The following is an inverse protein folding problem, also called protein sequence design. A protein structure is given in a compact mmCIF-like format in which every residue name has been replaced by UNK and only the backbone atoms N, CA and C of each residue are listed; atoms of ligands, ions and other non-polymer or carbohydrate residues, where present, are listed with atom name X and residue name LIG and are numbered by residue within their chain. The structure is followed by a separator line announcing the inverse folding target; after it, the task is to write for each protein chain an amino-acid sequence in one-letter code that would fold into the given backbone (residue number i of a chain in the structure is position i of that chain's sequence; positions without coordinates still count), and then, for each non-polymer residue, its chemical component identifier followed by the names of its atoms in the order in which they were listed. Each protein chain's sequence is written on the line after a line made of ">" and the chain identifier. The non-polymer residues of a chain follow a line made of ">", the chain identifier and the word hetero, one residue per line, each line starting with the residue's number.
data_IF_683778338448
#
_entry.id   IF_683778338448
#
_cell.length_a   1.000
_cell.length_b   1.000
_cell.length_c   1.000
_cell.angle_alpha   90.00
_cell.angle_beta   90.00
_cell.angle_gamma   90.00
#
_symmetry.space_group_name_H-M   'P 1'
#
loop_
_entity.id
_entity.type
_entity.pdbx_description
1 polymer ?
#
# COMPACT_ATOMS: atom_id res chain seq x y z
N UNK A 1 32.26 -76.45 -47.55
CA UNK A 1 31.10 -74.85 -47.35
C UNK A 1 31.40 -74.04 -46.10
N UNK A 2 32.71 -72.85 -45.68
CA UNK A 2 32.82 -72.17 -44.53
C UNK A 2 31.66 -71.64 -44.62
N UNK A 3 31.06 -71.64 -42.91
CA UNK A 3 30.44 -70.73 -42.05
C UNK A 3 31.25 -69.02 -41.95
N UNK A 4 31.74 -68.19 -42.42
CA UNK A 4 32.15 -67.03 -41.83
C UNK A 4 31.67 -66.70 -40.66
N UNK A 5 32.61 -66.94 -39.38
CA UNK A 5 31.86 -66.52 -38.17
C UNK A 5 32.00 -64.92 -38.46
N UNK A 6 30.82 -64.03 -38.09
CA UNK A 6 31.06 -62.58 -37.78
C UNK A 6 31.52 -62.37 -36.43
N UNK A 7 32.71 -61.64 -36.40
CA UNK A 7 32.77 -61.56 -34.97
C UNK A 7 32.85 -60.30 -35.02
N UNK A 8 31.69 -59.69 -34.31
CA UNK A 8 31.78 -58.60 -33.60
C UNK A 8 32.89 -58.59 -32.72
N UNK A 9 33.07 -57.21 -33.17
CA UNK A 9 34.40 -56.59 -32.84
C UNK A 9 33.75 -55.27 -31.39
N UNK A 10 32.80 -55.87 -30.39
CA UNK A 10 32.65 -54.61 -29.31
C UNK A 10 33.75 -54.49 -28.65
N UNK A 11 35.12 -53.24 -29.34
CA UNK A 11 35.96 -53.21 -27.95
C UNK A 11 35.77 -52.45 -27.20
N UNK A 12 36.68 -52.98 -25.86
CA UNK A 12 36.14 -52.19 -24.77
C UNK A 12 36.29 -50.23 -24.87
N UNK A 13 37.40 -50.37 -25.46
CA UNK A 13 37.47 -48.94 -25.81
C UNK A 13 36.17 -48.02 -26.44
N UNK A 14 35.56 -48.26 -27.09
CA UNK A 14 34.15 -48.12 -27.58
C UNK A 14 33.05 -47.83 -26.48
N UNK A 15 32.90 -49.14 -25.88
CA UNK A 15 32.41 -49.06 -24.84
C UNK A 15 32.46 -47.82 -23.91
N UNK A 16 33.89 -47.37 -23.40
CA UNK A 16 34.29 -46.27 -23.07
C UNK A 16 34.10 -45.03 -23.48
N UNK A 17 33.99 -44.66 -24.37
CA UNK A 17 34.05 -43.81 -25.67
C UNK A 17 32.27 -43.09 -25.24
N UNK A 18 31.61 -44.28 -25.73
CA UNK A 18 30.15 -44.06 -25.52
C UNK A 18 29.87 -43.76 -24.45
N UNK A 19 30.80 -44.67 -22.99
CA UNK A 19 30.19 -44.31 -21.72
C UNK A 19 30.57 -42.48 -21.55
N UNK A 20 31.84 -42.33 -21.97
CA UNK A 20 32.18 -40.63 -21.41
C UNK A 20 31.28 -39.51 -22.29
N UNK A 21 30.54 -40.10 -23.47
CA UNK A 21 29.96 -39.57 -24.11
C UNK A 21 28.48 -38.98 -23.82
N UNK A 22 28.25 -40.11 -23.26
CA UNK A 22 26.86 -40.07 -21.98
C UNK A 22 26.95 -39.17 -20.91
N UNK A 23 28.11 -39.51 -20.28
CA UNK A 23 28.46 -38.43 -19.41
C UNK A 23 28.15 -37.01 -19.05
N UNK A 24 29.14 -36.46 -20.30
CA UNK A 24 28.87 -35.08 -20.84
C UNK A 24 27.90 -34.55 -21.46
N UNK A 25 26.98 -35.77 -21.97
CA UNK A 25 25.77 -35.40 -22.14
C UNK A 25 24.86 -34.94 -21.02
N UNK A 26 24.63 -35.56 -20.62
CA UNK A 26 23.80 -35.89 -19.16
C UNK A 26 24.50 -34.95 -17.84
N UNK A 27 25.70 -34.64 -18.05
CA UNK A 27 26.36 -33.61 -17.20
C UNK A 27 25.75 -32.35 -17.99
N UNK A 28 26.16 -32.37 -19.08
CA UNK A 28 25.61 -30.78 -19.59
C UNK A 28 23.80 -30.45 -20.00
N UNK A 29 23.13 -31.37 -19.54
CA UNK A 29 22.29 -31.12 -19.69
C UNK A 29 21.57 -30.62 -18.12
N UNK A 30 22.18 -31.67 -17.04
CA UNK A 30 21.97 -31.21 -15.56
C UNK A 30 22.57 -29.83 -15.06
N UNK A 31 23.82 -29.72 -16.00
CA UNK A 31 24.21 -28.08 -16.17
C UNK A 31 23.63 -26.57 -16.26
N UNK A 32 22.81 -27.06 -17.89
CA UNK A 32 21.96 -26.22 -18.20
C UNK A 32 20.66 -26.19 -17.44
N UNK A 33 19.76 -27.36 -16.94
CA UNK A 33 18.51 -27.35 -15.83
C UNK A 33 18.96 -26.29 -14.75
N UNK A 34 20.34 -26.63 -14.16
CA UNK A 34 20.53 -26.44 -12.69
C UNK A 34 21.12 -24.51 -13.24
N UNK A 35 21.30 -24.22 -13.81
CA UNK A 35 22.16 -23.22 -14.17
C UNK A 35 20.75 -22.15 -14.41
N UNK A 36 19.42 -22.56 -15.75
CA UNK A 36 18.42 -21.95 -15.61
C UNK A 36 17.34 -22.31 -14.41
N UNK A 37 17.44 -23.05 -13.63
CA UNK A 37 16.60 -23.09 -12.38
C UNK A 37 17.73 -21.85 -11.21
N UNK A 38 18.75 -21.73 -10.95
CA UNK A 38 19.31 -20.92 -10.30
C UNK A 38 19.14 -19.12 -10.98
N UNK A 39 19.17 -19.10 -12.20
CA UNK A 39 18.67 -18.21 -12.97
C UNK A 39 17.46 -16.74 -12.46
N UNK A 40 16.12 -18.42 -12.50
CA UNK A 40 15.00 -18.22 -12.88
C UNK A 40 14.61 -17.78 -10.97
N UNK A 41 15.51 -18.38 -10.15
CA UNK A 41 15.64 -18.45 -8.91
C UNK A 41 15.92 -16.75 -8.46
N UNK A 42 17.29 -16.32 -8.66
CA UNK A 42 18.21 -15.16 -8.76
C UNK A 42 16.91 -14.06 -9.19
N UNK A 43 16.04 -13.89 -10.22
CA UNK A 43 15.46 -13.13 -10.98
C UNK A 43 13.92 -12.46 -10.33
N UNK A 44 13.19 -14.29 -9.27
CA UNK A 44 12.92 -14.07 -8.45
C UNK A 44 13.08 -14.04 -6.95
N UNK A 45 14.01 -13.46 -6.23
CA UNK A 45 14.41 -13.31 -5.34
C UNK A 45 15.02 -11.73 -5.92
N UNK A 46 15.94 -11.11 -6.74
CA UNK A 46 15.50 -9.40 -6.88
C UNK A 46 14.58 -8.82 -7.16
N UNK A 47 13.24 -9.64 -8.16
CA UNK A 47 11.52 -9.11 -7.90
C UNK A 47 11.71 -9.03 -7.23
N UNK A 48 11.35 -9.93 -6.00
CA UNK A 48 10.97 -9.96 -4.47
C UNK A 48 11.65 -8.73 -3.46
N UNK A 49 13.06 -8.23 -3.66
CA UNK A 49 13.64 -7.87 -3.07
C UNK A 49 13.05 -5.82 -3.66
N UNK A 50 13.06 -5.98 -5.07
CA UNK A 50 12.38 -4.74 -5.23
C UNK A 50 11.11 -4.72 -5.19
N UNK A 51 10.14 -5.26 -4.64
CA UNK A 51 8.89 -5.48 -4.33
C UNK A 51 8.51 -5.03 -3.16
N UNK A 52 9.42 -5.36 -1.89
CA UNK A 52 9.61 -5.62 -0.88
C UNK A 52 9.89 -3.65 -0.65
N UNK A 53 11.05 -3.08 -1.62
CA UNK A 53 11.59 -2.02 -1.48
C UNK A 53 10.30 -1.09 -1.75
N UNK A 54 9.56 -1.31 -2.81
CA UNK A 54 8.47 -0.49 -2.92
C UNK A 54 7.09 -0.70 -2.44
N UNK A 55 6.86 -1.59 -1.36
CA UNK A 55 6.03 -1.86 -0.55
C UNK A 55 6.52 -0.84 0.61
N UNK A 56 7.75 -1.12 1.08
CA UNK A 56 8.24 -0.14 1.95
C UNK A 56 8.14 1.52 1.65
N UNK A 57 8.32 2.01 0.59
CA UNK A 57 8.57 3.48 0.64
C UNK A 57 7.15 3.90 0.41
N UNK A 58 6.03 3.14 0.02
CA UNK A 58 4.66 3.36 -0.37
C UNK A 58 3.85 2.89 1.40
N UNK A 59 4.25 2.51 2.43
CA UNK A 59 4.30 2.29 3.78
C UNK A 59 4.42 3.45 4.57
N UNK A 60 5.92 4.24 3.93
CA UNK A 60 6.06 5.69 4.30
C UNK A 60 5.72 6.19 4.09
N UNK A 61 5.41 6.42 2.64
CA UNK A 61 4.26 7.52 2.32
C UNK A 61 2.92 7.66 2.56
N UNK A 62 2.53 6.48 3.23
CA UNK A 62 1.14 6.44 3.47
C UNK A 62 1.34 6.70 5.10
N UNK A 63 1.89 6.35 5.84
CA UNK A 63 2.52 7.27 7.39
C UNK A 63 2.42 8.93 7.29
N UNK A 64 3.36 9.33 6.32
CA UNK A 64 3.33 10.34 6.72
C UNK A 64 2.25 11.60 6.26
N UNK A 65 1.44 10.58 4.96
CA UNK A 65 0.20 10.94 4.41
C UNK A 65 -1.08 11.26 5.98
N UNK A 66 -1.03 10.36 7.14
CA UNK A 66 -1.86 10.10 7.58
C UNK A 66 -0.96 11.30 9.35
N UNK A 67 0.06 10.91 9.19
CA UNK A 67 0.60 12.13 10.02
C UNK A 67 0.19 13.62 9.83
N UNK A 68 0.04 14.18 8.47
CA UNK A 68 -0.54 15.37 7.84
C UNK A 68 -2.06 15.49 7.83
N UNK A 69 -2.75 14.55 7.96
CA UNK A 69 -4.00 14.74 8.11
C UNK A 69 -4.10 14.91 9.76
N UNK A 70 -3.66 14.16 10.37
CA UNK A 70 -3.58 14.25 12.07
C UNK A 70 -3.59 15.97 11.99
N UNK A 71 -2.67 16.22 11.70
CA UNK A 71 -1.91 18.04 11.60
C UNK A 71 -2.98 19.06 11.30
N UNK A 72 -3.39 18.76 9.96
CA UNK A 72 -4.27 19.82 9.23
C UNK A 72 -5.61 19.27 9.91
N UNK A 73 -6.37 17.96 10.58
CA UNK A 73 -7.66 18.40 11.41
C UNK A 73 -7.43 18.56 12.33
N UNK A 74 -6.06 19.42 13.09
CA UNK A 74 -6.19 19.34 14.41
C UNK A 74 -6.41 21.18 14.24
N UNK A 75 -5.54 21.65 13.07
CA UNK A 75 -5.65 22.89 13.00
C UNK A 75 -7.64 23.29 12.19
N UNK A 76 -7.60 22.50 11.18
CA UNK A 76 -9.43 23.04 11.27
C UNK A 76 -9.77 23.05 12.46
N UNK A 77 -10.22 21.71 13.59
CA UNK A 77 -10.81 21.85 14.68
C UNK A 77 -10.01 23.30 15.56
N UNK A 78 -9.61 23.58 15.73
CA UNK A 78 -8.80 24.44 16.20
C UNK A 78 -9.16 26.05 15.75
N UNK A 79 -9.55 26.14 14.83
CA UNK A 79 -9.74 27.30 14.04
C UNK A 79 -11.47 27.41 14.27
N UNK A 80 -12.07 26.14 13.90
CA UNK A 80 -13.82 26.49 14.59
C UNK A 80 -13.80 26.52 16.17
N UNK A 81 -13.01 26.02 16.93
CA UNK A 81 -13.27 25.96 17.88
C UNK A 81 -12.50 27.73 18.71
N UNK A 82 -12.08 28.41 17.76
CA UNK A 82 -11.60 29.46 17.77
C UNK A 82 -12.70 30.68 18.99
N UNK A 83 -12.48 31.18 20.13
CA UNK A 83 -13.52 31.87 20.76
C UNK A 83 -14.09 33.01 19.74
N UNK A 84 -14.07 33.32 18.39
CA UNK A 84 -14.84 34.68 17.62
C UNK A 84 -16.13 33.84 16.75
N UNK A 85 -15.54 32.01 16.11
CA UNK A 85 -16.37 31.54 15.79
C UNK A 85 -17.69 30.60 16.98
N UNK A 86 -16.50 30.44 18.24
CA UNK A 86 -17.76 29.74 19.09
C UNK A 86 -18.77 30.90 19.36
N UNK A 87 -18.25 32.42 19.67
CA UNK A 87 -19.11 33.40 19.98
C UNK A 87 -20.79 33.69 19.33
N UNK A 88 -20.28 33.55 17.80
CA UNK A 88 -21.13 34.30 17.06
C UNK A 88 -21.73 32.81 16.04
N UNK A 89 -21.46 31.71 16.16
CA UNK A 89 -21.69 30.64 15.09
C UNK A 89 -21.17 30.59 13.91
N UNK A 90 -20.47 31.57 13.10
CA UNK A 90 -20.24 32.08 12.01
C UNK A 90 -19.22 32.57 11.44
N UNK A 91 -18.91 32.18 10.69
CA UNK A 91 -17.39 33.04 9.87
C UNK A 91 -17.99 34.62 9.08
N UNK A 92 -17.70 35.43 9.67
CA UNK A 92 -17.50 36.90 9.16
C UNK A 92 -16.62 37.49 8.53
N UNK A 93 -15.07 37.05 8.81
CA UNK A 93 -14.14 37.70 7.94
C UNK A 93 -14.19 37.01 6.94
N UNK A 94 -13.64 37.58 5.51
CA UNK A 94 -13.15 37.18 4.30
C UNK A 94 -12.05 36.09 4.22
N UNK A 95 -10.94 36.66 5.42
CA UNK A 95 -9.74 36.09 5.78
C UNK A 95 -9.88 34.52 6.72
N UNK A 96 -11.14 34.92 7.19
CA UNK A 96 -11.58 33.40 8.25
C UNK A 96 -12.06 32.37 6.86
N UNK A 97 -12.95 32.67 6.12
CA UNK A 97 -13.76 32.12 5.27
C UNK A 97 -12.64 31.44 4.01
N UNK A 98 -11.07 32.35 3.46
CA UNK A 98 -10.31 31.41 2.93
C UNK A 98 -9.41 30.71 4.07
N UNK A 99 -9.21 30.47 4.71
CA UNK A 99 -8.89 29.72 5.46
C UNK A 99 -9.41 28.77 5.99
N UNK A 100 -10.58 28.21 6.39
CA UNK A 100 -11.32 27.01 6.29
C UNK A 100 -11.50 26.65 5.19
N UNK A 101 -11.86 27.31 4.01
CA UNK A 101 -11.56 26.59 2.96
C UNK A 101 -10.53 26.04 2.35
N UNK A 102 -9.22 26.76 2.72
CA UNK A 102 -8.16 25.99 2.56
C UNK A 102 -7.36 24.95 3.75
N UNK A 103 -7.94 24.79 4.52
CA UNK A 103 -7.82 23.40 5.25
C UNK A 103 -8.78 22.63 5.26
N UNK A 104 -9.83 22.87 4.66
CA UNK A 104 -10.81 21.29 3.77
C UNK A 104 -10.07 20.94 2.65
N UNK A 105 -9.75 21.80 1.38
CA UNK A 105 -8.84 21.59 0.59
C UNK A 105 -7.83 20.52 0.43
N UNK A 106 -6.93 20.70 1.71
CA UNK A 106 -5.52 20.31 2.30
C UNK A 106 -6.26 18.87 2.88
N UNK A 107 -7.20 18.71 3.60
CA UNK A 107 -7.74 17.63 4.22
C UNK A 107 -8.38 16.57 2.94
N UNK A 108 -9.04 17.13 1.98
CA UNK A 108 -9.38 16.83 0.65
C UNK A 108 -8.39 15.82 0.47
N UNK A 109 -7.48 16.79 -0.27
CA UNK A 109 -6.34 16.41 -0.35
C UNK A 109 -5.75 15.31 -0.16
N UNK A 110 -5.24 15.39 1.17
CA UNK A 110 -4.88 14.47 1.90
C UNK A 110 -5.29 13.40 1.84
N UNK A 111 -6.99 13.01 2.17
CA UNK A 111 -7.26 11.81 2.05
C UNK A 111 -7.59 11.00 0.78
N UNK A 112 -7.74 12.22 -0.88
CA UNK A 112 -7.99 11.66 -2.06
C UNK A 112 -6.01 10.56 -1.85
N UNK A 113 -5.18 11.44 -1.50
CA UNK A 113 -4.07 10.62 -1.35
C UNK A 113 -3.54 9.52 -0.65
N UNK A 114 -4.31 9.34 0.22
CA UNK A 114 -4.41 8.33 1.47
C UNK A 114 -5.23 7.17 0.71
N UNK A 115 -6.74 7.81 -0.30
CA UNK A 115 -7.10 6.23 -0.96
C UNK A 115 -6.92 5.97 -1.99
N UNK A 116 -5.55 6.61 -2.55
CA UNK A 116 -4.86 6.35 -4.49
C UNK A 116 -4.26 5.33 -3.35
N UNK A 117 -3.01 5.44 -2.23
CA UNK A 117 -2.13 4.90 -1.54
C UNK A 117 -2.51 3.19 -1.19
N UNK A 118 -4.08 3.23 -0.49
CA UNK A 118 -5.10 2.13 0.10
C UNK A 118 -4.91 0.96 -1.08
N UNK A 119 -6.06 1.69 -1.64
CA UNK A 119 -6.60 1.02 -2.79
C UNK A 119 -5.40 0.10 -3.49
N UNK A 120 -4.18 0.21 -4.11
CA UNK A 120 -3.02 -0.83 -4.21
C UNK A 120 -2.62 -1.19 -3.19
N UNK A 121 -3.04 -1.53 -2.30
CA UNK A 121 -2.92 -2.47 -1.10
C UNK A 121 -4.42 -3.14 -1.28
N UNK A 122 -5.17 -3.20 -1.29
CA UNK A 122 -6.14 -3.46 -1.17
C UNK A 122 -6.74 -4.61 -2.38
N UNK A 123 -6.17 -4.34 -3.72
CA UNK A 123 -5.58 -5.08 -5.14
C UNK A 123 -4.80 -6.33 -4.25
N UNK A 124 -3.49 -5.97 -3.58
CA UNK A 124 -3.24 -7.10 -2.65
C UNK A 124 -3.48 -7.99 -1.61
N UNK A 125 -4.33 -7.37 -0.89
CA UNK A 125 -5.14 -7.90 0.13
C UNK A 125 -6.70 -8.03 0.05
N UNK A 126 -7.20 -9.22 -0.31
CA UNK A 126 -8.80 -9.77 -0.88
C UNK A 126 -9.70 -9.21 0.69
N UNK A 127 -9.51 -9.07 1.82
CA UNK A 127 -10.53 -8.85 2.65
C UNK A 127 -10.76 -7.35 3.01
N UNK A 128 -10.17 -6.40 2.51
CA UNK A 128 -10.47 -5.23 3.37
C UNK A 128 -10.99 -4.09 2.41
N UNK A 129 -11.26 -4.25 1.16
CA UNK A 129 -11.70 -3.48 0.03
C UNK A 129 -12.49 -2.31 0.32
N UNK A 130 -11.96 -0.99 0.34
CA UNK A 130 -13.08 -0.20 0.04
C UNK A 130 -13.15 0.82 1.96
N UNK A 131 -12.19 -0.27 2.74
CA UNK A 131 -12.72 0.69 4.25
C UNK A 131 -12.21 1.90 4.31
N UNK A 132 -11.20 2.33 4.07
CA UNK A 132 -10.32 3.62 3.97
C UNK A 132 -11.19 4.45 2.95
N UNK A 133 -11.36 4.06 2.10
CA UNK A 133 -12.29 5.04 1.16
C UNK A 133 -13.46 5.64 1.80
N UNK A 134 -14.37 4.40 1.74
CA UNK A 134 -15.83 4.86 2.40
C UNK A 134 -15.82 5.79 3.38
N UNK A 135 -14.49 5.30 4.42
CA UNK A 135 -14.56 5.96 5.72
C UNK A 135 -13.77 7.62 5.57
N UNK A 136 -12.96 7.89 4.50
CA UNK A 136 -12.56 9.14 4.08
C UNK A 136 -13.61 10.01 3.53
N UNK A 137 -13.91 9.47 2.41
CA UNK A 137 -15.74 9.83 2.01
C UNK A 137 -16.37 10.53 3.40
N UNK A 138 -17.04 9.84 4.13
CA UNK A 138 -17.70 9.97 5.49
C UNK A 138 -16.61 11.01 5.93
N UNK A 139 -15.62 11.02 5.95
CA UNK A 139 -14.87 12.27 7.05
C UNK A 139 -14.80 13.55 6.66
N UNK A 140 -14.76 13.64 5.32
CA UNK A 140 -14.78 14.85 4.08
C UNK A 140 -16.06 15.36 3.71
N UNK A 141 -16.66 14.53 3.13
CA UNK A 141 -18.24 14.87 3.56
C UNK A 141 -18.87 15.47 4.92
N UNK A 142 -18.32 15.18 5.96
CA UNK A 142 -18.66 15.66 7.56
C UNK A 142 -17.74 17.00 7.75
N UNK A 143 -16.77 17.50 7.22
CA UNK A 143 -16.08 18.65 7.17
C UNK A 143 -16.34 19.69 6.52
N UNK A 144 -16.86 19.16 4.89
CA UNK A 144 -17.70 19.89 3.68
C UNK A 144 -18.88 20.39 4.16
N UNK A 145 -20.03 19.52 4.75
CA UNK A 145 -21.30 20.18 5.28
C UNK A 145 -21.00 21.10 6.36
N UNK A 146 -20.00 20.57 7.14
CA UNK A 146 -19.61 22.03 8.65
C UNK A 146 -19.20 23.27 8.10
N UNK A 147 -18.13 23.05 7.26
CA UNK A 147 -17.51 24.39 6.73
C UNK A 147 -18.62 25.31 6.19
N UNK A 148 -19.48 24.53 5.05
CA UNK A 148 -20.48 25.38 4.82
C UNK A 148 -21.74 26.29 5.49
N UNK A 149 -22.32 25.32 6.52
CA UNK A 149 -22.92 25.66 8.19
C UNK A 149 -22.20 26.63 8.20
N UNK A 150 -21.16 26.91 8.74
CA UNK A 150 -20.10 28.19 9.62
C UNK A 150 -20.09 29.34 8.61
N UNK A 151 -20.55 29.13 7.20
CA UNK A 151 -20.00 30.30 6.30
C UNK A 151 -21.36 31.18 5.78
N UNK A 152 -22.31 29.74 6.00
CA UNK A 152 -23.66 30.32 5.60
C UNK A 152 -24.52 31.02 6.19
N UNK A 153 -24.38 30.21 7.82
CA UNK A 153 -25.39 30.04 8.61
C UNK A 153 -24.91 30.20 9.98
N UNK A 154 -25.93 30.98 11.04
CA UNK A 154 -25.19 30.90 12.42
C UNK A 154 -25.53 29.53 13.33
N UNK A 155 -24.60 29.34 14.04
CA UNK A 155 -24.71 27.51 14.55
C UNK A 155 -24.29 28.22 15.87
N UNK A 156 -25.26 27.48 16.85
CA UNK A 156 -24.72 27.53 18.73
C UNK A 156 -23.62 26.72 19.18
N UNK A 157 -23.11 27.36 20.33
CA UNK A 157 -21.71 26.45 20.71
C UNK A 157 -21.89 25.25 20.27
N UNK A 158 -23.05 25.25 21.06
CA UNK A 158 -23.71 23.29 21.44
C UNK A 158 -23.62 22.58 20.11
N UNK A 159 -23.77 23.32 19.10
CA UNK A 159 -24.12 22.44 17.29
C UNK A 159 -22.43 22.44 17.39
N UNK A 160 -21.84 23.34 17.24
CA UNK A 160 -20.50 23.42 16.97
C UNK A 160 -19.76 22.68 17.67
N UNK A 161 -19.93 22.01 18.96
CA UNK A 161 -19.52 21.18 19.88
C UNK A 161 -19.83 20.08 18.99
N UNK A 162 -21.02 19.50 18.57
CA UNK A 162 -21.79 18.49 18.24
C UNK A 162 -21.19 18.12 17.04
N UNK A 163 -21.14 18.92 16.13
CA UNK A 163 -20.21 18.75 15.00
C UNK A 163 -18.80 18.37 14.73
N UNK A 164 -17.92 18.73 15.97
CA UNK A 164 -16.72 18.81 16.18
C UNK A 164 -16.55 17.69 16.53
N UNK A 165 -17.32 16.86 17.48
CA UNK A 165 -17.61 15.67 18.12
C UNK A 165 -17.58 14.36 16.92
N UNK A 166 -18.29 14.75 15.71
CA UNK A 166 -18.99 13.88 14.97
C UNK A 166 -17.53 13.72 13.68
N UNK A 167 -17.10 15.29 13.21
CA UNK A 167 -15.68 15.24 12.92
C UNK A 167 -14.71 14.07 13.68
N UNK A 168 -14.64 14.42 14.64
CA UNK A 168 -13.45 13.60 15.39
C UNK A 168 -13.63 12.57 15.33
N UNK A 169 -14.69 12.24 15.47
CA UNK A 169 -15.36 10.33 15.10
C UNK A 169 -14.75 9.57 13.81
N UNK A 170 -14.79 10.53 13.17
CA UNK A 170 -14.94 10.13 11.25
C UNK A 170 -13.48 10.50 11.39
N UNK A 171 -12.62 11.14 11.64
CA UNK A 171 -11.73 11.23 11.77
C UNK A 171 -10.32 9.97 12.64
N UNK A 172 -11.19 10.00 13.57
CA UNK A 172 -10.72 8.67 13.95
C UNK A 172 -10.76 7.31 13.14
N UNK A 173 -11.94 7.05 13.11
CA UNK A 173 -12.50 5.76 12.02
C UNK A 173 -11.43 5.55 11.22
N UNK A 174 -11.21 6.81 10.04
CA UNK A 174 -10.52 6.39 9.00
C UNK A 174 -8.62 6.28 9.58
N UNK A 175 -8.28 7.36 10.24
CA UNK A 175 -6.86 6.85 10.65
C UNK A 175 -6.88 5.47 11.47
N UNK A 176 -7.70 4.64 11.91
CA UNK A 176 -7.68 3.29 12.31
C UNK A 176 -7.65 2.23 11.23
N UNK A 177 -8.65 2.45 9.98
CA UNK A 177 -8.28 2.05 8.86
C UNK A 177 -7.30 1.77 8.05
N UNK A 178 -6.57 3.12 7.84
CA UNK A 178 -4.67 3.58 7.76
C UNK A 178 -4.11 2.75 8.23
N UNK A 179 -4.03 2.75 9.68
CA UNK A 179 -3.30 1.57 10.80
C UNK A 179 -3.72 0.07 10.37
N UNK A 180 -4.79 -0.26 9.72
CA UNK A 180 -5.18 -1.52 9.60
C UNK A 180 -4.78 -1.77 8.33
N UNK A 181 -4.45 -0.96 7.48
CA UNK A 181 -3.58 -1.38 6.25
C UNK A 181 -2.09 -1.34 6.15
N UNK A 182 -1.42 -0.32 6.84
CA UNK A 182 -0.21 -0.25 7.15
C UNK A 182 0.01 -1.63 8.23
N UNK A 183 -0.59 -2.07 8.84
CA UNK A 183 -0.56 -3.43 9.63
C UNK A 183 -0.51 -4.96 8.67
N UNK A 184 -1.44 -5.19 8.13
CA UNK A 184 -1.24 -5.19 7.14
C UNK A 184 -0.77 -6.17 5.82
N UNK A 185 0.11 -4.70 5.09
CA UNK A 185 1.44 -4.40 4.54
C UNK A 185 2.15 -5.33 5.13
N UNK A 186 2.74 -4.81 6.37
CA UNK A 186 4.30 -5.15 7.49
C UNK A 186 4.22 -6.43 7.46
N UNK A 187 3.21 -7.26 7.80
CA UNK A 187 2.66 -8.90 7.98
C UNK A 187 3.02 -9.43 6.91
N UNK A 188 2.54 -8.62 5.52
CA UNK A 188 2.96 -9.56 4.42
C UNK A 188 4.29 -9.64 3.78
N UNK A 189 4.86 -8.30 3.92
CA UNK A 189 6.72 -8.04 4.15
C UNK A 189 7.40 -8.85 5.00
N UNK A 190 7.03 -9.32 6.39
CA UNK A 190 7.26 -10.36 7.14
C UNK A 190 7.25 -11.59 7.00
N UNK A 191 5.78 -12.03 6.44
CA UNK A 191 5.52 -13.24 5.85
C UNK A 191 6.25 -13.84 4.60
N UNK A 192 6.58 -13.00 3.73
CA UNK A 192 7.39 -13.39 2.38
C UNK A 192 9.15 -13.06 2.67
N UNK A 193 9.37 -12.60 3.93
CA UNK A 193 10.32 -12.48 3.85
C UNK A 193 10.67 -13.37 4.93
N UNK A 194 10.31 -14.04 5.40
CA UNK A 194 10.67 -15.32 6.17
C UNK A 194 10.80 -16.91 4.98
N UNK A 195 10.20 -16.80 3.82
CA UNK A 195 10.28 -17.43 2.64
C UNK A 195 11.56 -16.94 1.66
N UNK A 196 12.41 -16.63 1.99
CA UNK A 196 13.63 -16.01 1.70
C UNK A 196 14.91 -16.51 2.24
#
# INVERSE_FOLDING_TARGET
>A
MMRVKNIKSDTIVGQLLINLIDKIIIGGIVGLVALYATNKLQEQQKLKELTFSVSGIKTSILKKQRDNLIDKTTDYIRFVKSSKIEMYGKIFSDDGREKILELENDIEAIVFNIKIISEDYDEINKGNKGNVSKKGDSFVDAINSFSAKLINEESSAEEIDEKVFEISKRYKDIVIAINEVILQVLKKEFEDSRHL
#
